data_IF_289784200374
#
_entry.id   IF_289784200374
#
_cell.length_a   1.000
_cell.length_b   1.000
_cell.length_c   1.000
_cell.angle_alpha   90.00
_cell.angle_beta   90.00
_cell.angle_gamma   90.00
#
_symmetry.space_group_name_H-M   'P 1'
#
loop_
_entity.id
_entity.type
_entity.pdbx_description
1 polymer ?
#
# COMPACT_ATOMS: atom_id res chain seq x y z
N UNK A 1 -0.10 7.79 -17.52
CA UNK A 1 -0.22 6.25 -17.58
C UNK A 1 -1.34 5.77 -16.22
N UNK A 2 -2.30 5.55 -16.76
CA UNK A 2 -3.51 5.27 -16.05
C UNK A 2 -3.05 3.75 -14.84
N UNK A 3 -3.14 4.53 -13.49
CA UNK A 3 -2.92 3.23 -12.62
C UNK A 3 -4.37 2.50 -12.65
N UNK A 4 -4.51 1.31 -13.06
CA UNK A 4 -5.52 0.74 -12.27
C UNK A 4 -6.06 0.30 -11.20
N UNK A 5 -6.68 0.88 -10.33
CA UNK A 5 -6.83 0.58 -8.86
C UNK A 5 -7.54 -0.94 -9.18
N UNK A 6 -6.74 -1.72 -7.91
CA UNK A 6 -7.99 -3.06 -7.90
C UNK A 6 -9.22 -3.08 -7.79
N UNK A 7 -9.45 -3.97 -8.10
CA UNK A 7 -11.67 -3.94 -8.37
C UNK A 7 -12.22 -3.63 -7.03
N UNK A 8 -11.74 -4.36 -6.15
CA UNK A 8 -12.30 -4.70 -4.70
C UNK A 8 -10.60 -4.52 -3.66
N UNK A 9 -11.07 -4.70 -2.30
CA UNK A 9 -10.66 -5.17 -1.22
C UNK A 9 -9.66 -6.53 -1.58
N UNK A 10 -10.32 -7.33 -1.91
CA UNK A 10 -9.59 -8.34 -1.80
C UNK A 10 -8.80 -8.82 -2.91
N UNK A 11 -8.85 -7.86 -3.99
CA UNK A 11 -7.64 -8.50 -5.44
C UNK A 11 -6.71 -6.96 -4.41
N UNK A 12 -6.90 -5.97 -3.77
CA UNK A 12 -5.79 -5.40 -3.23
C UNK A 12 -4.93 -6.40 -2.32
N UNK A 13 -5.75 -7.29 -1.21
CA UNK A 13 -5.07 -8.03 -0.36
C UNK A 13 -4.09 -9.31 -1.31
N UNK A 14 -4.60 -9.73 -2.20
CA UNK A 14 -4.38 -10.99 -2.90
C UNK A 14 -2.62 -10.25 -3.81
N UNK A 15 -2.87 -8.94 -3.92
CA UNK A 15 -1.65 -8.70 -4.82
C UNK A 15 -0.58 -7.89 -3.57
N UNK A 16 -0.77 -7.59 -2.81
CA UNK A 16 0.14 -7.25 -1.49
C UNK A 16 0.66 -8.97 -0.91
N UNK A 17 -0.03 -9.88 -1.09
CA UNK A 17 0.22 -11.13 -0.73
C UNK A 17 1.67 -12.03 -1.54
N UNK A 18 0.79 -11.64 -2.73
CA UNK A 18 1.60 -11.67 -3.84
C UNK A 18 3.27 -11.16 -4.01
N UNK A 19 3.33 -10.08 -3.73
CA UNK A 19 4.65 -9.38 -3.47
C UNK A 19 5.21 -9.64 -1.90
N UNK A 20 4.46 -10.60 -1.34
CA UNK A 20 4.97 -11.07 0.27
C UNK A 20 4.48 -10.11 1.72
N UNK A 21 3.60 -8.94 1.02
CA UNK A 21 3.25 -7.89 2.09
C UNK A 21 1.78 -8.94 2.70
N UNK A 22 1.73 -8.95 4.15
CA UNK A 22 0.73 -9.82 4.93
C UNK A 22 -0.09 -8.55 5.37
N UNK A 23 -1.29 -7.79 4.55
CA UNK A 23 -2.03 -7.00 5.33
C UNK A 23 -3.07 -7.69 6.38
N UNK A 24 -3.16 -6.72 7.09
CA UNK A 24 -4.43 -6.54 7.67
C UNK A 24 -5.77 -6.44 7.11
N UNK A 25 -7.01 -6.99 7.27
CA UNK A 25 -7.93 -6.27 6.80
C UNK A 25 -8.68 -4.95 7.15
N UNK A 26 -7.93 -3.93 7.93
CA UNK A 26 -7.72 -2.35 7.90
C UNK A 26 -7.04 -2.05 6.96
N UNK A 27 -5.88 -2.19 7.24
CA UNK A 27 -5.12 -1.57 6.50
C UNK A 27 -5.44 -1.64 4.87
N UNK A 28 -5.84 -3.03 4.38
CA UNK A 28 -6.48 -3.35 3.19
C UNK A 28 -7.42 -2.35 2.55
N UNK A 29 -8.22 -2.14 3.71
CA UNK A 29 -9.66 -1.33 3.52
C UNK A 29 -9.22 -0.27 3.27
N UNK A 30 -7.93 0.25 3.91
CA UNK A 30 -7.79 2.17 3.98
C UNK A 30 -6.96 2.40 2.46
N UNK A 31 -5.91 1.48 2.34
CA UNK A 31 -5.34 1.39 0.69
C UNK A 31 -5.99 1.17 -0.01
N UNK A 32 -7.48 0.29 0.11
CA UNK A 32 -8.22 -0.07 -1.13
C UNK A 32 -8.94 1.72 -0.93
N UNK A 33 -9.16 2.16 -0.22
CA UNK A 33 -10.40 3.66 -0.32
C UNK A 33 -9.25 4.88 -0.70
N UNK A 34 -7.77 4.69 -0.25
CA UNK A 34 -7.26 6.03 -0.53
C UNK A 34 -6.36 5.30 -2.50
N UNK A 35 -6.13 4.23 -2.48
CA UNK A 35 -6.07 4.27 -3.78
C UNK A 35 -7.07 4.57 -5.15
N UNK A 36 -8.26 4.23 -4.59
CA UNK A 36 -9.40 4.61 -4.84
C UNK A 36 -9.70 6.12 -5.51
N UNK A 37 -9.78 6.73 -4.58
CA UNK A 37 -10.19 7.83 -4.28
C UNK A 37 -9.17 9.15 -4.86
N UNK A 38 -7.36 8.44 -4.80
CA UNK A 38 -6.79 8.90 -5.28
C UNK A 38 -5.86 9.82 -3.95
N UNK A 39 -6.10 9.51 -2.88
CA UNK A 39 -5.76 10.18 -1.41
C UNK A 39 -4.48 9.76 -0.76
N UNK A 40 -3.74 10.85 -0.29
CA UNK A 40 -2.64 10.25 0.83
C UNK A 40 -3.02 9.21 1.49
N UNK A 41 -2.73 8.18 2.30
CA UNK A 41 -2.85 7.97 3.85
C UNK A 41 -1.73 8.09 4.63
N UNK A 42 -1.79 8.19 5.49
CA UNK A 42 -0.71 8.09 6.86
C UNK A 42 -1.16 7.12 7.48
N UNK A 43 0.72 6.28 8.48
CA UNK A 43 0.31 4.61 8.33
C UNK A 43 1.06 4.98 10.18
N UNK A 44 0.34 4.82 11.11
CA UNK A 44 0.30 4.93 12.45
C UNK A 44 0.86 3.42 13.12
N UNK A 45 1.41 3.43 14.16
CA UNK A 45 2.27 2.16 14.66
C UNK A 45 3.44 2.26 15.18
N UNK A 46 3.50 0.83 15.59
CA UNK A 46 4.83 0.93 16.55
C UNK A 46 5.98 0.55 15.73
N UNK A 47 7.32 0.55 15.84
CA UNK A 47 8.95 0.78 14.79
C UNK A 47 8.40 -0.90 14.47
N UNK A 48 8.76 -1.26 13.51
CA UNK A 48 9.01 -2.78 12.98
C UNK A 48 7.74 -3.35 12.30
N UNK A 49 6.57 -2.59 12.63
CA UNK A 49 5.22 -3.42 11.49
C UNK A 49 5.35 -3.22 10.32
N UNK A 50 6.40 -3.00 9.56
CA UNK A 50 6.33 -3.35 8.32
C UNK A 50 5.47 -1.64 7.40
N UNK A 51 5.27 -0.65 8.33
CA UNK A 51 4.79 0.27 7.55
C UNK A 51 5.59 1.01 6.35
N UNK A 52 7.06 0.39 6.50
CA UNK A 52 8.03 0.66 5.18
C UNK A 52 7.98 -0.15 4.58
N UNK A 53 7.92 -1.74 4.52
CA UNK A 53 7.79 -2.38 3.88
C UNK A 53 6.41 -2.08 2.85
N UNK A 54 5.19 -1.95 3.75
CA UNK A 54 4.26 -1.82 2.33
C UNK A 54 4.42 -0.34 1.54
N UNK A 55 4.70 0.63 2.06
CA UNK A 55 5.34 1.23 0.76
C UNK A 55 5.93 0.83 -0.28
N UNK A 56 6.87 0.20 0.09
CA UNK A 56 7.59 -0.35 -0.77
C UNK A 56 6.82 -1.68 -2.04
N UNK A 57 6.03 -2.59 -1.67
CA UNK A 57 5.35 -3.38 -2.22
C UNK A 57 4.13 -2.64 -2.35
N UNK A 58 3.40 -1.45 -2.56
CA UNK A 58 2.84 -0.84 -3.42
C UNK A 58 3.82 0.08 -4.29
N UNK A 59 5.16 0.16 -3.96
CA UNK A 59 5.80 0.84 -5.69
C UNK A 59 5.95 -0.06 -6.53
N UNK A 60 6.12 -1.60 -5.48
CA UNK A 60 6.64 -2.76 -6.61
C UNK A 60 5.32 -3.38 -7.93
N UNK A 61 4.18 -3.39 -6.94
CA UNK A 61 2.83 -3.62 -7.63
C UNK A 61 2.31 -2.51 -8.59
N UNK A 62 2.59 -1.63 -8.49
CA UNK A 62 2.16 -0.30 -8.57
C UNK A 62 3.30 -0.15 -10.62
N UNK A 63 4.16 -0.56 -10.07
CA UNK A 63 5.04 -0.14 -10.71
C UNK A 63 6.15 1.40 -10.70
N UNK A 64 6.25 1.55 -9.70
CA UNK A 64 6.14 2.93 -9.13
C UNK A 64 7.28 3.42 -8.32
N UNK A 65 8.23 4.86 -8.87
CA UNK A 65 9.12 5.11 -7.96
C UNK A 65 8.69 5.30 -6.60
N UNK A 66 9.20 4.61 -5.58
CA UNK A 66 9.45 5.18 -4.38
C UNK A 66 10.30 6.00 -3.99
N UNK A 67 9.61 7.22 -3.55
CA UNK A 67 10.51 8.53 -2.72
C UNK A 67 10.22 8.12 -1.39
N UNK A 68 11.59 7.85 -1.00
CA UNK A 68 12.19 8.19 0.88
C UNK A 68 12.22 9.57 1.10
N UNK A 69 11.51 10.17 1.73
CA UNK A 69 12.13 11.42 2.86
C UNK A 69 12.05 11.02 4.00
N UNK A 70 13.82 10.92 4.37
CA UNK A 70 13.75 11.16 5.52
C UNK A 70 13.63 12.91 6.51
N UNK A 71 12.61 12.68 7.38
CA UNK A 71 11.97 13.69 8.26
C UNK A 71 13.53 13.76 8.94
N UNK A 72 14.04 14.53 8.99
CA UNK A 72 15.40 14.50 10.76
C UNK A 72 15.31 16.19 10.62
#
# INVERSE_FOLDING_TARGET
>A
MNVQAPADVQALDTLLRSDGYLADRGLSTAAFIAITLGRPILLEGEVGVGKTEFAKTLASIFSRRLIRLQCY
#
